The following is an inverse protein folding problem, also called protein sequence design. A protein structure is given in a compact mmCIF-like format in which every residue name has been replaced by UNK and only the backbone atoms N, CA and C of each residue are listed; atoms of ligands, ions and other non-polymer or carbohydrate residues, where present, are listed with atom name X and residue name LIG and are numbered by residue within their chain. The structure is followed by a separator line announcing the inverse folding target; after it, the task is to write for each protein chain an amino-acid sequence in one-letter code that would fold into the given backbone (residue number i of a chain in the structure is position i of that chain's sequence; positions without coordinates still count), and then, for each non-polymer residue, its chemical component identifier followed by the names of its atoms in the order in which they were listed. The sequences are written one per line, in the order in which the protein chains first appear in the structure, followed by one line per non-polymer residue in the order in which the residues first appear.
data_IF_031854999775
#
_entry.id   IF_031854999775
#
_cell.length_a   1.000
_cell.length_b   1.000
_cell.length_c   1.000
_cell.angle_alpha   90.00
_cell.angle_beta   90.00
_cell.angle_gamma   90.00
#
_symmetry.space_group_name_H-M   'P 1'
#
loop_
_entity.id
_entity.type
_entity.pdbx_description
1 polymer ?
#
# COMPACT_ATOMS: atom_id res chain seq x y z
N UNK A 1 0.54 -34.62 1.29
CA UNK A 1 0.96 -33.24 1.85
C UNK A 1 1.08 -32.46 1.17
N UNK A 2 2.12 -32.45 -0.53
CA UNK A 2 1.79 -31.19 -1.42
C UNK A 2 0.78 -31.03 -1.76
N UNK A 3 -0.29 -31.95 -2.00
CA UNK A 3 -1.56 -31.65 -2.58
C UNK A 3 -2.57 -30.68 -1.93
N UNK A 4 -2.19 -31.04 -0.51
CA UNK A 4 -3.17 -30.09 0.44
C UNK A 4 -2.48 -29.15 0.45
N UNK A 5 -0.99 -28.37 0.33
CA UNK A 5 -0.61 -27.39 0.21
C UNK A 5 -1.29 -26.43 -0.61
N UNK A 6 -1.30 -27.44 -2.14
CA UNK A 6 -1.72 -26.73 -3.09
C UNK A 6 -3.05 -26.38 -3.02
N UNK A 7 -4.12 -27.25 -2.47
CA UNK A 7 -5.06 -26.76 -2.37
C UNK A 7 -5.68 -25.82 -1.61
N UNK A 8 -4.98 -25.76 -0.76
CA UNK A 8 -4.93 -24.22 0.29
C UNK A 8 -4.73 -23.02 -0.09
N UNK A 9 -3.27 -22.97 -0.92
CA UNK A 9 -3.17 -22.17 -1.72
C UNK A 9 -3.68 -21.39 -2.58
N UNK A 10 -4.45 -22.60 -3.65
CA UNK A 10 -5.28 -22.57 -4.67
C UNK A 10 -6.46 -21.14 -4.13
N UNK A 11 -7.28 -21.89 -2.79
CA UNK A 11 -8.10 -21.20 -2.01
C UNK A 11 -7.71 -19.71 -1.70
N UNK A 12 -7.04 -19.57 -1.20
CA UNK A 12 -6.83 -17.92 -0.91
C UNK A 12 -6.39 -17.37 -2.35
N UNK A 13 -5.58 -17.84 -3.63
CA UNK A 13 -5.23 -16.98 -4.29
C UNK A 13 -6.16 -17.08 -5.68
N UNK A 14 -7.02 -18.25 -5.82
CA UNK A 14 -7.91 -18.64 -6.88
C UNK A 14 -9.10 -18.29 -6.48
N UNK A 15 -9.74 -18.71 -5.41
CA UNK A 15 -10.68 -18.65 -4.67
C UNK A 15 -11.77 -17.67 -4.60
N UNK A 16 -13.21 -17.77 -4.60
CA UNK A 16 -14.09 -17.17 -4.22
C UNK A 16 -14.04 -15.73 -3.22
N UNK A 17 -13.27 -16.35 -1.95
CA UNK A 17 -13.50 -15.71 -0.55
C UNK A 17 -12.46 -14.41 -0.39
N UNK A 18 -11.53 -14.43 -2.00
CA UNK A 18 -10.04 -13.67 -2.11
C UNK A 18 -9.61 -13.57 -2.95
N UNK A 19 -10.19 -12.39 -3.35
CA UNK A 19 -10.13 -11.66 -4.76
C UNK A 19 -8.83 -10.23 -5.00
N UNK A 20 -8.38 -10.45 -4.16
CA UNK A 20 -7.14 -8.99 -4.09
C UNK A 20 -5.89 -9.75 -3.83
N UNK A 21 -5.93 -11.22 -3.78
CA UNK A 21 -4.66 -11.58 -3.48
C UNK A 21 -3.61 -12.22 -4.74
N UNK A 22 -4.23 -11.79 -5.96
CA UNK A 22 -3.68 -12.55 -6.80
C UNK A 22 -3.55 -11.16 -8.48
N UNK A 23 -3.35 -9.94 -8.10
CA UNK A 23 -3.49 -8.69 -8.97
C UNK A 23 -2.14 -9.40 -10.49
N UNK A 24 -3.23 -8.77 -11.37
CA UNK A 24 -2.29 -8.26 -12.80
C UNK A 24 -1.14 -7.07 -13.18
N UNK A 25 -0.20 -7.52 -12.97
CA UNK A 25 1.31 -6.21 -12.82
C UNK A 25 2.33 -6.77 -14.21
N UNK A 26 2.30 -5.50 -14.84
CA UNK A 26 2.48 -5.72 -16.16
C UNK A 26 2.33 -6.63 -17.22
N UNK A 27 0.83 -7.28 -17.13
CA UNK A 27 0.63 -8.38 -18.26
C UNK A 27 0.82 -9.61 -17.12
N UNK A 28 1.27 -9.61 -16.13
CA UNK A 28 1.40 -11.24 -15.27
C UNK A 28 0.51 -11.34 -14.42
N UNK A 29 0.40 -12.05 -13.52
CA UNK A 29 -0.32 -12.95 -12.23
C UNK A 29 0.77 -12.55 -11.63
N UNK A 30 0.50 -12.03 -10.35
CA UNK A 30 1.51 -11.50 -9.64
C UNK A 30 0.50 -12.11 -7.83
N UNK A 31 1.02 -13.59 -7.29
CA UNK A 31 0.51 -14.22 -6.54
C UNK A 31 0.65 -13.99 -5.27
N UNK A 32 0.16 -13.77 -4.22
CA UNK A 32 0.44 -13.33 -2.89
C UNK A 32 0.38 -15.21 -2.63
N UNK A 33 2.51 -15.02 -2.14
CA UNK A 33 3.15 -16.49 -2.13
C UNK A 33 2.58 -16.38 0.00
N UNK A 34 1.91 -16.92 0.16
CA UNK A 34 1.76 -16.83 2.19
C UNK A 34 1.85 -15.64 2.67
N UNK A 35 1.33 -14.84 2.38
CA UNK A 35 1.47 -13.37 3.16
C UNK A 35 0.25 -13.39 3.42
N UNK A 36 0.32 -13.69 5.33
CA UNK A 36 -0.73 -13.84 5.68
C UNK A 36 -1.40 -12.56 6.02
N UNK A 37 -0.41 -11.33 6.11
CA UNK A 37 -1.17 -10.08 6.28
C UNK A 37 -2.16 -9.14 5.01
N UNK A 38 -1.48 -9.76 3.78
CA UNK A 38 -2.48 -9.55 2.73
C UNK A 38 -3.67 -10.41 2.74
N UNK A 39 -4.03 -11.33 2.82
CA UNK A 39 -5.12 -12.51 3.78
C UNK A 39 -5.46 -11.54 4.94
N UNK A 40 -5.52 -11.28 5.92
CA UNK A 40 -5.91 -10.71 6.84
C UNK A 40 -6.80 -9.11 6.40
N UNK A 41 -6.02 -8.24 5.67
CA UNK A 41 -6.35 -7.08 5.39
C UNK A 41 -7.10 -7.03 4.22
N UNK A 42 -7.31 -8.37 3.76
CA UNK A 42 -8.62 -8.43 2.58
C UNK A 42 -9.57 -8.15 3.56
N UNK A 43 -9.61 -9.14 4.40
CA UNK A 43 -10.83 -9.64 5.40
C UNK A 43 -11.35 -8.84 5.95
N UNK A 44 -10.57 -7.92 6.76
CA UNK A 44 -10.81 -6.37 7.49
C UNK A 44 -12.12 -5.71 6.97
N UNK A 45 -11.74 -5.48 5.21
CA UNK A 45 -12.96 -5.08 4.89
C UNK A 45 -14.58 -5.47 5.05
N UNK A 46 -14.61 -6.85 5.05
CA UNK A 46 -16.05 -7.79 5.36
C UNK A 46 -16.15 -7.22 6.81
N UNK A 47 -15.32 -7.62 7.90
CA UNK A 47 -15.60 -7.73 9.47
C UNK A 47 -15.52 -6.22 9.57
N UNK A 48 -14.87 -4.87 9.03
CA UNK A 48 -15.54 -3.57 9.45
C UNK A 48 -16.75 -3.38 8.82
N UNK A 49 -17.17 -3.97 7.88
CA UNK A 49 -18.40 -3.29 7.27
C UNK A 49 -18.24 -1.95 6.75
N UNK A 50 -19.54 -2.09 6.12
CA UNK A 50 -19.37 -0.24 5.50
C UNK A 50 -19.52 0.86 6.48
N UNK A 51 -18.36 1.35 6.15
CA UNK A 51 -18.33 3.05 7.26
C UNK A 51 -16.99 2.48 8.26
N UNK A 52 -17.10 1.36 8.77
CA UNK A 52 -16.38 0.91 10.18
C UNK A 52 -15.08 1.10 9.59
N UNK A 53 -14.11 1.58 11.08
CA UNK A 53 -13.11 2.25 11.17
C UNK A 53 -12.25 1.30 11.53
N UNK A 54 -10.97 1.14 10.66
CA UNK A 54 -9.77 0.05 10.65
C UNK A 54 -8.10 0.87 11.19
N UNK A 55 -8.20 0.24 12.07
CA UNK A 55 -6.69 0.61 12.58
C UNK A 55 -5.60 -1.15 12.30
N UNK A 56 -4.35 -0.75 11.63
CA UNK A 56 -3.95 -2.07 11.26
C UNK A 56 -2.31 -2.04 11.03
N UNK A 57 -1.32 -2.67 12.02
CA UNK A 57 0.17 -2.50 11.66
C UNK A 57 0.16 -3.37 10.63
N UNK A 58 1.11 -3.41 9.37
CA UNK A 58 1.12 -4.28 8.69
C UNK A 58 2.78 -4.41 7.67
N UNK A 59 3.11 -5.39 7.31
CA UNK A 59 4.30 -5.80 6.84
C UNK A 59 4.52 -4.34 5.88
N UNK A 60 5.77 -3.95 5.60
CA UNK A 60 6.26 -3.04 4.75
C UNK A 60 5.97 -3.24 3.03
N UNK A 61 5.92 -4.54 2.62
CA UNK A 61 5.60 -5.25 1.81
C UNK A 61 4.26 -4.87 1.10
N UNK A 62 3.29 -4.63 1.66
CA UNK A 62 1.76 -4.44 1.48
C UNK A 62 1.70 -3.12 1.04
N UNK A 63 2.66 -2.34 1.54
CA UNK A 63 2.67 -0.63 0.67
C UNK A 63 3.63 -0.81 -0.15
N UNK A 64 4.25 -1.53 -0.59
CA UNK A 64 5.26 -1.68 -1.69
C UNK A 64 5.88 -2.97 -2.51
N UNK A 65 4.96 -3.78 -2.19
CA UNK A 65 4.66 -5.02 -2.82
C UNK A 65 4.14 -4.83 -3.72
N UNK A 66 4.33 -5.15 -5.34
CA UNK A 66 3.66 -6.14 -6.15
C UNK A 66 2.37 -6.51 -6.07
N UNK A 67 2.77 -7.68 -5.59
CA UNK A 67 1.25 -8.70 -5.19
C UNK A 67 0.51 -7.75 -4.50
N UNK A 68 0.56 -6.76 -3.65
CA UNK A 68 -0.50 -6.19 -2.84
C UNK A 68 -1.06 -4.74 -3.54
N UNK A 69 -0.69 -4.96 -4.71
CA UNK A 69 -1.44 -3.67 -5.66
C UNK A 69 -2.60 -3.64 -5.61
N UNK A 70 -3.88 -4.78 -5.51
CA UNK A 70 -5.15 -4.39 -5.79
C UNK A 70 -5.71 -4.38 -4.12
N UNK A 71 -5.06 -4.69 -3.17
CA UNK A 71 -5.28 -4.80 -1.89
C UNK A 71 -5.01 -2.63 -1.83
N UNK A 72 -3.92 -2.38 -2.16
CA UNK A 72 -3.65 -0.76 -1.92
C UNK A 72 -4.65 0.07 -2.71
N UNK A 73 -5.40 -0.90 -4.10
CA UNK A 73 -6.39 -0.14 -4.39
C UNK A 73 -7.21 -0.02 -4.36
N UNK A 74 -8.12 -0.98 -3.18
CA UNK A 74 -9.19 -1.29 -3.16
C UNK A 74 -9.37 0.03 -1.58
N UNK A 75 -7.95 -0.37 -0.90
CA UNK A 75 -7.68 0.97 0.39
C UNK A 75 -8.12 2.57 0.06
N UNK A 76 -7.70 3.16 -1.55
CA UNK A 76 -7.54 4.06 -2.10
C UNK A 76 -8.97 4.50 -2.24
N UNK A 77 -9.79 3.20 -3.22
CA UNK A 77 -10.50 3.62 -4.17
C UNK A 77 -11.80 3.15 -3.56
N UNK A 78 -12.09 2.37 -2.33
CA UNK A 78 -12.86 2.16 -1.72
C UNK A 78 -12.85 2.49 -0.50
N UNK A 79 -12.01 2.87 0.23
CA UNK A 79 -11.23 3.12 1.52
C UNK A 79 -11.04 4.28 1.69
N UNK A 80 -11.13 5.47 2.80
CA UNK A 80 -10.69 6.36 3.06
C UNK A 80 -9.55 6.51 3.77
N UNK A 81 -8.38 6.49 3.49
CA UNK A 81 -7.10 6.12 4.25
C UNK A 81 -7.24 7.73 4.84
N UNK A 82 -7.53 7.57 6.40
CA UNK A 82 -6.95 8.62 7.10
C UNK A 82 -5.58 9.14 7.61
N UNK A 83 -4.82 7.82 7.70
CA UNK A 83 -3.17 8.19 7.86
C UNK A 83 -2.76 7.04 7.19
N UNK A 84 -1.26 7.11 7.08
CA UNK A 84 -0.50 5.81 7.13
C UNK A 84 0.95 6.24 7.91
N UNK A 85 1.66 5.84 8.47
CA UNK A 85 2.98 5.72 8.95
C UNK A 85 3.84 4.80 8.90
N UNK A 86 4.79 4.55 7.99
CA UNK A 86 5.60 3.30 7.62
C UNK A 86 7.32 3.39 8.50
N UNK A 87 7.43 1.87 9.17
CA UNK A 87 8.57 2.35 10.06
C UNK A 87 9.72 1.65 9.49
N UNK A 88 10.85 1.88 10.30
CA UNK A 88 11.96 0.51 10.14
C UNK A 88 11.90 0.30 11.19
N UNK A 89 12.34 -1.07 11.21
CA UNK A 89 12.34 -2.05 13.09
C UNK A 89 13.45 -1.32 13.78
N UNK A 90 13.86 -0.02 13.82
CA UNK A 90 15.13 -0.07 14.58
C UNK A 90 15.23 -0.40 16.33
N UNK A 91 14.97 -1.41 16.43
CA UNK A 91 14.11 -1.84 18.02
C UNK A 91 13.39 -1.97 18.42
N UNK A 92 12.25 -1.57 17.29
CA UNK A 92 10.93 -1.37 17.86
C UNK A 92 10.10 -2.56 18.72
N UNK A 93 10.25 -3.99 17.82
CA UNK A 93 10.10 -4.87 17.78
C UNK A 93 11.30 -5.76 18.42
N UNK A 94 11.87 -6.03 19.47
CA UNK A 94 13.05 -6.50 19.96
C UNK A 94 13.38 -7.53 19.01
N UNK A 95 12.39 -8.82 19.10
CA UNK A 95 13.14 -9.80 18.25
C UNK A 95 12.86 -10.12 16.64
N UNK A 96 12.46 -8.97 16.19
CA UNK A 96 12.65 -8.82 14.33
C UNK A 96 13.49 -8.22 14.08
N UNK A 97 14.34 -8.61 12.89
CA UNK A 97 15.23 -7.75 12.19
C UNK A 97 15.17 -6.65 12.15
N UNK A 98 16.39 -5.76 12.77
CA UNK A 98 16.32 -3.96 12.60
C UNK A 98 15.92 -3.10 11.26
N UNK A 99 15.96 -4.06 9.76
CA UNK A 99 15.94 -3.63 8.58
C UNK A 99 14.56 -3.91 8.17
N UNK A 100 13.68 -4.59 9.49
CA UNK A 100 11.97 -5.21 8.91
C UNK A 100 11.57 -3.86 8.85
N UNK A 101 10.38 -3.47 7.78
CA UNK A 101 9.83 -2.38 7.61
C UNK A 101 8.45 -2.79 7.58
N UNK A 102 7.23 -1.75 8.19
CA UNK A 102 6.37 -2.16 8.55
C UNK A 102 5.48 -1.07 8.75
N UNK A 103 4.36 -0.48 8.44
CA UNK A 103 3.25 0.56 8.22
C UNK A 103 2.30 0.34 9.78
N UNK A 104 1.82 1.58 10.07
CA UNK A 104 0.26 1.74 10.75
C UNK A 104 -0.19 2.69 9.94
N UNK A 105 -1.67 1.74 9.31
CA UNK A 105 -2.78 2.28 8.53
C UNK A 105 -3.61 2.58 9.35
N UNK A 106 -4.32 3.81 9.35
CA UNK A 106 -5.74 3.72 9.43
C UNK A 106 -6.73 4.31 8.58
N UNK A 107 -7.74 3.82 8.57
CA UNK A 107 -8.62 4.19 7.38
C UNK A 107 -10.05 3.80 7.59
N UNK A 108 -11.02 4.81 6.80
CA UNK A 108 -12.56 4.08 7.04
C UNK A 108 -12.79 3.40 5.76
N UNK A 109 -13.75 2.51 6.12
CA UNK A 109 -14.03 0.91 4.82
C UNK A 109 -15.15 2.11 4.45
N UNK A 110 -15.33 3.08 3.82
CA UNK A 110 -16.38 3.24 2.45
C UNK A 110 -15.46 5.07 1.89
N UNK A 111 -16.00 5.09 0.97
CA UNK A 111 -15.51 6.72 0.47
C UNK A 111 -14.35 6.28 -0.41
N UNK A 112 -13.65 7.41 -0.37
CA UNK A 112 -11.98 7.14 -1.00
C UNK A 112 -11.48 8.21 -0.89
N UNK A 113 -10.09 7.37 -0.76
CA UNK A 113 -9.12 8.64 -0.83
C UNK A 113 -8.57 9.37 -1.85
N UNK A 114 -8.83 11.34 -1.45
CA UNK A 114 -8.33 11.79 -2.56
C UNK A 114 -6.95 12.16 -2.60
N UNK A 115 -6.57 12.65 -0.98
CA UNK A 115 -5.11 12.68 -0.76
C UNK A 115 -4.67 11.55 0.80
N UNK A 116 -3.17 11.29 0.41
CA UNK A 116 -3.15 10.29 1.24
C UNK A 116 -1.89 11.38 2.37
N UNK A 117 -2.48 11.20 3.44
CA UNK A 117 -1.19 11.90 4.26
C UNK A 117 -0.63 10.58 5.17
N UNK A 118 0.42 10.90 5.01
CA UNK A 118 1.68 9.96 5.28
C UNK A 118 2.59 10.50 5.90
N UNK A 119 3.17 9.79 7.14
CA UNK A 119 4.94 9.75 7.43
C UNK A 119 5.79 9.07 6.77
N UNK A 120 6.92 8.37 6.31
CA UNK A 120 7.32 7.69 5.60
C UNK A 120 8.87 7.05 6.46
N UNK A 121 9.28 5.88 6.75
CA UNK A 121 10.72 5.76 7.65
C UNK A 121 11.09 6.07 8.54
N UNK A 122 10.32 5.90 9.47
CA UNK A 122 10.14 6.10 11.01
C UNK A 122 10.98 5.22 11.70
N UNK A 123 11.53 6.26 12.99
CA UNK A 123 12.35 4.93 13.72
C UNK A 123 11.67 5.25 15.24
N UNK A 124 10.87 5.67 15.72
CA UNK A 124 10.29 6.13 16.80
C UNK A 124 8.46 6.17 16.89
N UNK A 125 8.16 5.52 17.45
CA UNK A 125 6.37 5.16 17.58
C UNK A 125 6.03 6.55 18.19
N UNK A 126 6.63 7.47 18.83
CA UNK A 126 6.18 8.68 19.39
C UNK A 126 5.73 9.63 18.56
N UNK A 127 6.00 9.29 17.35
CA UNK A 127 5.62 10.43 16.07
C UNK A 127 4.34 10.21 15.84
N UNK A 128 3.55 9.27 16.09
CA UNK A 128 2.16 9.00 16.14
C UNK A 128 1.35 9.78 17.23
N UNK A 129 1.80 10.28 17.98
CA UNK A 129 1.06 11.64 19.01
C UNK A 129 1.18 12.59 18.14
N UNK A 130 2.14 12.98 16.99
CA UNK A 130 1.95 13.95 16.26
C UNK A 130 2.06 13.87 14.86
N UNK A 131 0.91 13.68 14.23
CA UNK A 131 0.76 12.87 12.62
C UNK A 131 0.56 14.10 12.13
N UNK A 132 -0.03 15.16 12.11
CA UNK A 132 -0.88 16.54 11.65
C UNK A 132 0.51 17.13 11.27
N UNK A 133 1.41 17.42 11.62
CA UNK A 133 2.42 18.02 11.97
C UNK A 133 3.51 18.03 11.32
N UNK A 134 3.31 16.72 10.70
CA UNK A 134 4.71 15.91 10.01
C UNK A 134 4.16 15.18 8.86
N UNK A 135 2.87 14.85 8.94
CA UNK A 135 2.59 14.01 7.33
C UNK A 135 2.61 14.78 5.86
N UNK A 136 3.40 14.15 5.19
CA UNK A 136 3.26 14.81 3.59
C UNK A 136 1.91 14.64 2.97
N UNK A 137 1.23 15.20 2.51
CA UNK A 137 -0.22 15.10 1.76
C UNK A 137 0.54 15.06 0.17
N UNK A 138 -0.30 13.50 -0.24
CA UNK A 138 0.25 13.07 -1.60
C UNK A 138 -1.31 13.50 -2.51
N UNK A 139 -1.39 14.12 -3.74
CA UNK A 139 -2.88 14.10 -4.30
C UNK A 139 -2.62 12.19 -5.20
N UNK A 140 -3.84 11.23 -5.00
CA UNK A 140 -3.73 10.27 -5.76
C UNK A 140 -3.57 10.07 -6.65
N UNK A 141 -3.70 11.50 -7.75
CA UNK A 141 -3.32 10.81 -8.82
C UNK A 141 -1.57 11.38 -9.31
N UNK A 142 -0.67 11.94 -8.05
CA UNK A 142 0.73 11.01 -7.96
C UNK A 142 1.12 10.11 -7.50
N UNK A 143 0.31 8.93 -6.97
CA UNK A 143 0.05 7.84 -6.60
C UNK A 143 -0.02 7.14 -7.69
N UNK A 144 -1.11 7.35 -8.35
CA UNK A 144 -1.66 6.46 -9.79
C UNK A 144 -0.36 7.25 -10.73
N UNK A 145 0.14 7.78 -11.04
CA UNK A 145 1.74 8.16 -11.65
C UNK A 145 2.59 7.93 -11.88
N UNK A 146 3.08 7.79 -10.17
CA UNK A 146 4.62 7.36 -10.21
C UNK A 146 4.72 5.51 -10.08
N UNK A 147 3.90 4.80 -10.28
CA UNK A 147 3.62 3.22 -10.48
C UNK A 147 2.91 2.38 -10.79
N UNK A 148 2.97 3.06 -12.35
CA UNK A 148 1.78 2.93 -13.18
C UNK A 148 0.85 0.93 -12.82
N UNK A 149 1.89 0.40 -13.05
CA UNK A 149 1.73 -0.93 -12.65
C UNK A 149 1.35 -1.43 -11.93
N UNK A 150 2.50 -1.09 -10.81
CA UNK A 150 2.13 -2.17 -9.33
C UNK A 150 2.01 -1.14 -8.41
N UNK A 151 1.38 0.26 -8.83
CA UNK A 151 1.15 0.92 -7.85
C UNK A 151 1.05 0.71 -6.23
N UNK A 152 2.57 1.03 -6.03
CA UNK A 152 3.36 1.24 -4.77
C UNK A 152 3.32 2.86 -4.11
N UNK A 153 3.30 2.94 -3.26
CA UNK A 153 3.22 4.11 -2.40
C UNK A 153 4.72 4.87 -2.38
N UNK A 154 5.06 5.99 -2.76
CA UNK A 154 6.65 6.29 -2.87
C UNK A 154 6.76 6.76 -1.48
N UNK A 155 8.04 6.81 -1.09
CA UNK A 155 8.68 7.26 0.13
C UNK A 155 9.40 8.72 -0.07
N UNK A 156 8.20 9.81 0.59
CA UNK A 156 8.29 10.95 0.35
C UNK A 156 8.27 11.60 2.03
N UNK A 157 9.43 12.58 2.34
CA UNK A 157 10.23 13.17 3.76
C UNK A 157 9.24 14.14 3.99
N UNK A 158 9.19 14.65 2.64
CA UNK A 158 8.88 16.66 2.51
C UNK A 158 7.64 16.89 1.66
N UNK A 159 7.04 17.82 1.68
CA UNK A 159 6.07 18.15 0.84
C UNK A 159 6.68 19.28 -0.32
N UNK A 160 7.88 19.31 -0.19
CA UNK A 160 8.92 19.81 -1.36
C UNK A 160 9.03 18.97 -2.24
N UNK A 161 9.34 17.11 -1.75
CA UNK A 161 9.75 16.52 -2.84
C UNK A 161 8.21 16.08 -3.41
N UNK A 162 7.41 16.16 -2.98
CA UNK A 162 6.12 15.84 -3.67
C UNK A 162 5.80 16.88 -4.83
N UNK A 163 5.91 17.98 -4.58
CA UNK A 163 5.80 18.97 -5.69
C UNK A 163 6.44 18.57 -6.90
N UNK A 164 8.08 18.58 -6.41
CA UNK A 164 9.27 17.91 -7.42
C UNK A 164 8.75 16.68 -8.02
N UNK A 165 7.88 15.95 -7.18
CA UNK A 165 7.79 14.25 -7.94
C UNK A 165 6.66 14.51 -8.84
N UNK A 166 5.43 15.69 -8.50
CA UNK A 166 4.41 16.04 -9.19
C UNK A 166 5.04 16.70 -10.68
N UNK A 167 5.41 17.81 -10.87
CA UNK A 167 6.47 18.44 -11.41
C UNK A 167 7.39 17.26 -12.76
N UNK A 168 7.94 16.62 -11.90
CA UNK A 168 8.53 15.42 -12.92
C UNK A 168 7.49 14.34 -13.62
N UNK A 169 6.37 13.77 -13.06
CA UNK A 169 5.11 13.58 -13.43
C UNK A 169 4.10 13.93 -14.13
N UNK A 170 4.44 15.53 -14.18
CA UNK A 170 4.08 16.03 -15.48
C UNK A 170 4.31 16.04 -16.83
N UNK A 171 5.33 15.48 -16.96
CA UNK A 171 6.15 15.43 -18.40
C UNK A 171 5.96 14.14 -18.78
N UNK A 172 5.87 13.76 -19.94
CA UNK A 172 5.64 12.38 -20.41
C UNK A 172 6.65 11.23 -20.23
N UNK A 173 6.03 10.13 -19.58
CA UNK A 173 6.99 9.27 -19.16
C UNK A 173 8.19 8.31 -20.44
N UNK A 174 8.84 7.60 -20.69
CA UNK A 174 9.61 7.06 -21.62
C UNK A 174 8.20 5.60 -22.58
N UNK A 175 7.59 5.48 -21.52
CA UNK A 175 6.35 4.13 -22.66
C UNK A 175 5.37 5.04 -22.75
N UNK A 176 5.11 6.45 -23.15
CA UNK A 176 4.36 7.57 -23.14
C UNK A 176 4.42 7.44 -24.95
N UNK A 177 3.52 7.05 -25.62
CA UNK A 177 3.54 7.13 -27.23
C UNK A 177 3.48 8.64 -27.54
N UNK A 178 4.67 9.57 -27.42
CA UNK A 178 4.48 11.09 -27.74
C UNK A 178 5.03 10.71 -29.06
N UNK A 179 3.82 10.82 -30.08
CA UNK A 179 4.53 11.04 -31.52
C UNK A 179 5.33 12.20 -31.82
N UNK A 180 6.88 12.02 -31.81
CA UNK A 180 7.65 13.45 -32.93
C UNK A 180 8.86 13.62 -31.23
N UNK A 181 9.08 13.12 -30.34
CA UNK A 181 9.90 13.13 -29.14
C UNK A 181 10.61 12.50 -29.01
N UNK A 182 11.06 11.31 -30.02
CA UNK A 182 12.08 10.61 -30.13
C UNK A 182 12.54 10.38 -31.32
#
# INVERSE_FOLDING_TARGET
YQDRIEIQMRYFTDGPAYQFQTPTVAGRKDPNENNLAGLFLERVFEIAGDGGYVAQVLPGVIFNGSFSKDLRMKMLNEGRIDSLVTFENKGIFPNIDNRYHFGVVTFKNSGSTKTLEAIFQQHDVEILNSLDEHAVKIPKRILKRYSTESRIFPFITSQKEVEVLDTILSHPSLGDDVSGAW
#
